data_IF_895272443083
#
_entry.id   IF_895272443083
#
_cell.length_a   1.000
_cell.length_b   1.000
_cell.length_c   1.000
_cell.angle_alpha   90.00
_cell.angle_beta   90.00
_cell.angle_gamma   90.00
#
_symmetry.space_group_name_H-M   'P 1'
#
loop_
_entity.id
_entity.type
_entity.pdbx_description
1 polymer ?
#
# COMPACT_ATOMS: atom_id res chain seq x y z
N UNK A 1 11.86 16.08 20.06
CA UNK A 1 11.19 16.44 18.93
C UNK A 1 11.04 14.80 17.79
N UNK A 2 9.81 15.08 17.48
CA UNK A 2 9.28 13.54 16.28
C UNK A 2 10.33 13.73 15.04
N UNK A 3 10.21 11.98 14.65
CA UNK A 3 11.14 11.47 13.60
C UNK A 3 10.35 11.68 12.81
N UNK A 4 9.49 12.20 13.02
CA UNK A 4 8.34 12.26 11.84
C UNK A 4 7.59 10.76 11.26
N UNK A 5 6.17 11.00 10.36
CA UNK A 5 5.32 10.21 10.65
C UNK A 5 4.29 9.61 11.73
N UNK A 6 4.54 10.72 12.64
CA UNK A 6 3.37 10.33 13.81
C UNK A 6 2.06 10.60 13.05
N UNK A 7 1.15 9.46 13.34
CA UNK A 7 -0.08 10.20 13.33
C UNK A 7 -0.78 10.21 14.55
N UNK A 8 -1.63 11.71 15.02
CA UNK A 8 -2.61 11.88 15.74
C UNK A 8 -3.94 11.61 15.08
N UNK A 9 -5.19 11.61 15.57
CA UNK A 9 -6.14 11.42 15.22
C UNK A 9 -6.66 12.69 15.70
N UNK A 10 -6.22 13.61 16.75
CA UNK A 10 -6.79 14.75 17.26
C UNK A 10 -5.21 16.22 17.36
N UNK A 11 -5.53 17.13 17.23
CA UNK A 11 -4.59 18.24 17.40
C UNK A 11 -3.68 18.22 18.94
N UNK A 12 -3.74 17.02 19.83
CA UNK A 12 -3.41 17.36 21.28
C UNK A 12 -1.96 16.96 21.80
N UNK A 13 -1.45 16.19 20.93
CA UNK A 13 0.27 15.92 20.23
C UNK A 13 1.28 16.78 20.35
N UNK A 14 0.53 17.79 19.55
CA UNK A 14 1.71 18.69 19.31
C UNK A 14 2.97 18.04 18.20
N UNK A 15 2.50 17.43 17.60
CA UNK A 15 3.86 16.68 16.68
C UNK A 15 4.25 18.06 15.68
N UNK A 16 6.33 18.31 15.55
CA UNK A 16 6.38 18.60 14.99
C UNK A 16 7.52 18.72 13.63
N UNK A 17 7.53 17.54 13.08
CA UNK A 17 8.11 16.94 12.09
C UNK A 17 7.19 17.40 11.15
N UNK A 18 7.41 17.51 9.87
CA UNK A 18 6.76 17.77 8.33
C UNK A 18 6.00 16.83 8.04
N UNK A 19 6.91 15.93 8.16
CA UNK A 19 5.83 14.33 8.20
C UNK A 19 4.46 13.88 9.42
N UNK A 20 4.53 14.65 10.25
CA UNK A 20 3.54 14.27 11.37
C UNK A 20 2.32 14.89 10.55
N UNK A 21 0.91 13.89 11.38
CA UNK A 21 -0.04 14.40 11.12
C UNK A 21 -0.42 14.53 12.42
N UNK A 22 -1.21 15.87 12.45
CA UNK A 22 -1.87 16.41 13.64
C UNK A 22 -3.45 16.51 13.00
N UNK A 23 -4.24 16.27 13.96
CA UNK A 23 -5.71 15.88 13.53
C UNK A 23 -6.28 15.42 12.85
N UNK A 24 -5.80 14.07 12.50
CA UNK A 24 -5.83 13.12 11.35
C UNK A 24 -6.82 13.15 10.85
N UNK A 25 -7.69 12.72 12.30
CA UNK A 25 -9.64 11.98 11.56
C UNK A 25 -9.28 10.57 12.57
N UNK A 26 -10.32 9.64 11.86
CA UNK A 26 -10.30 8.34 11.81
C UNK A 26 -8.95 7.46 11.33
N UNK A 27 -7.64 6.78 12.27
CA UNK A 27 -7.03 6.37 11.36
C UNK A 27 -7.30 4.96 10.37
N UNK A 28 -8.84 4.55 10.63
CA UNK A 28 -9.37 3.35 9.73
C UNK A 28 -8.41 2.25 10.34
N UNK A 29 -8.14 2.14 11.40
CA UNK A 29 -7.51 0.68 11.85
C UNK A 29 -8.79 -0.66 12.48
N UNK A 30 -8.46 -1.51 11.81
CA UNK A 30 -9.22 -2.76 12.28
C UNK A 30 -8.51 -2.81 13.76
N UNK A 31 -9.81 -3.72 14.56
CA UNK A 31 -9.98 -3.91 15.84
C UNK A 31 -8.40 -4.94 16.49
N UNK A 32 -7.29 -4.84 17.82
CA UNK A 32 -6.83 -5.64 18.50
C UNK A 32 -7.12 -7.16 18.07
N UNK A 33 -6.01 -7.65 17.05
CA UNK A 33 -5.80 -9.11 16.74
C UNK A 33 -5.00 -9.68 16.39
N UNK A 34 -5.19 -10.87 16.18
CA UNK A 34 -4.10 -11.90 15.71
C UNK A 34 -3.96 -11.46 14.35
N UNK A 35 -2.63 -10.97 14.13
CA UNK A 35 -2.56 -10.59 12.33
C UNK A 35 -1.42 -11.63 11.97
N UNK A 36 -0.61 -12.39 13.02
CA UNK A 36 0.49 -13.24 12.58
C UNK A 36 2.08 -13.00 13.36
N UNK A 37 2.10 -11.77 14.22
CA UNK A 37 2.88 -11.58 15.05
C UNK A 37 3.34 -12.50 16.29
N UNK A 38 4.27 -11.89 17.10
CA UNK A 38 4.46 -12.38 18.47
C UNK A 38 3.22 -11.77 19.59
N UNK A 39 2.90 -10.71 18.94
CA UNK A 39 1.54 -9.93 19.55
C UNK A 39 0.12 -9.47 18.59
N UNK A 40 -0.52 -9.41 18.92
CA UNK A 40 -2.10 -8.71 18.56
C UNK A 40 -1.49 -7.55 17.69
N UNK A 41 -1.72 -6.57 16.57
CA UNK A 41 -1.85 -5.51 16.65
C UNK A 41 -3.00 -5.51 15.72
N UNK A 42 -3.13 -3.60 15.24
CA UNK A 42 -4.28 -3.17 14.90
C UNK A 42 -4.13 -2.83 13.22
N UNK A 43 -4.44 -3.19 12.94
CA UNK A 43 -3.72 -3.76 11.24
C UNK A 43 -4.86 -2.49 10.37
N UNK A 44 -4.44 -1.26 9.53
CA UNK A 44 -4.78 -0.65 9.07
C UNK A 44 -6.01 -1.52 7.73
N UNK A 45 -6.90 -0.66 7.25
CA UNK A 45 -8.14 -1.16 7.08
C UNK A 45 -7.70 -0.37 5.21
N UNK A 46 -8.30 -1.48 4.30
CA UNK A 46 -8.58 -0.61 2.68
C UNK A 46 -8.63 0.77 3.06
N UNK A 47 -8.10 1.50 2.56
CA UNK A 47 -8.33 3.00 2.51
C UNK A 47 -7.63 3.79 3.56
N UNK A 48 -7.00 3.23 4.73
CA UNK A 48 -6.29 4.25 5.49
C UNK A 48 -5.15 5.07 5.62
N UNK A 49 -5.82 6.54 5.92
CA UNK A 49 -4.41 6.85 5.69
C UNK A 49 -3.24 6.45 6.33
N UNK A 50 -2.98 6.21 7.06
CA UNK A 50 -1.63 5.17 7.59
C UNK A 50 -1.13 4.16 6.34
N UNK A 51 -2.07 3.84 5.44
CA UNK A 51 -1.46 2.82 4.14
C UNK A 51 0.19 3.56 3.34
N UNK A 52 0.86 2.83 3.39
CA UNK A 52 1.59 3.82 2.19
C UNK A 52 2.73 5.03 2.72
N UNK A 53 2.27 5.37 3.77
CA UNK A 53 2.50 7.16 4.09
C UNK A 53 4.11 7.20 5.18
N UNK A 54 4.87 5.85 4.68
CA UNK A 54 5.93 6.63 4.93
C UNK A 54 7.06 5.51 3.03
N UNK A 55 7.57 6.69 3.23
CA UNK A 55 8.22 6.46 2.12
C UNK A 55 9.24 5.44 2.00
N UNK A 56 9.50 4.49 1.03
CA UNK A 56 10.24 3.20 1.15
C UNK A 56 11.87 3.10 1.47
N UNK A 57 12.46 4.78 0.88
CA UNK A 57 13.99 5.25 1.33
C UNK A 57 13.34 5.66 2.86
N UNK A 58 12.35 5.55 3.41
CA UNK A 58 12.65 5.99 5.06
C UNK A 58 13.85 5.26 6.05
N UNK A 59 14.63 5.54 6.40
CA UNK A 59 15.20 4.92 7.29
C UNK A 59 14.25 3.81 8.45
N UNK A 60 14.64 2.54 8.76
CA UNK A 60 13.20 1.67 9.39
C UNK A 60 12.47 1.02 7.92
N UNK A 61 11.73 1.88 7.29
CA UNK A 61 11.00 1.45 6.24
C UNK A 61 12.04 0.37 5.11
N UNK A 62 13.11 -0.04 5.13
CA UNK A 62 13.27 -1.03 4.03
C UNK A 62 14.39 -2.23 5.03
N UNK A 63 13.98 -3.45 4.46
CA UNK A 63 15.16 -4.90 5.43
C UNK A 63 14.38 -4.91 6.67
N UNK A 64 13.32 -4.33 7.18
CA UNK A 64 12.72 -4.80 8.10
C UNK A 64 11.59 -5.85 8.24
N UNK A 65 11.09 -6.32 9.67
CA UNK A 65 10.11 -7.08 9.68
C UNK A 65 8.80 -6.17 10.67
N UNK A 66 7.53 -5.65 10.29
CA UNK A 66 6.82 -5.62 11.05
C UNK A 66 6.47 -6.38 12.07
N UNK A 67 5.38 -6.07 13.16
CA UNK A 67 5.03 -7.10 14.33
C UNK A 67 4.40 -8.16 14.27
N UNK A 68 3.40 -7.70 12.82
CA UNK A 68 2.50 -8.96 12.65
C UNK A 68 3.67 -9.99 11.50
N UNK A 69 4.95 -9.73 11.35
CA UNK A 69 5.65 -11.21 10.40
C UNK A 69 5.92 -10.34 9.48
N UNK A 70 5.10 -9.55 8.55
CA UNK A 70 5.51 -8.73 7.16
C UNK A 70 6.20 -8.45 7.50
N UNK A 71 7.11 -8.26 5.47
CA UNK A 71 8.38 -7.51 5.80
C UNK A 71 7.96 -6.35 5.04
N UNK A 72 9.01 -5.58 5.31
CA UNK A 72 8.49 -3.95 5.08
C UNK A 72 9.72 -3.43 3.92
N UNK A 73 8.84 -2.91 2.69
CA UNK A 73 7.75 -2.22 2.95
C UNK A 73 6.78 -3.30 2.07
N UNK A 74 5.18 -3.49 2.24
CA UNK A 74 4.48 -4.28 1.43
C UNK A 74 4.17 -3.85 0.02
N UNK A 75 3.95 -2.20 0.52
CA UNK A 75 3.15 -1.50 -0.72
C UNK A 75 4.32 -0.69 -1.06
N UNK A 76 3.63 0.37 -1.61
CA UNK A 76 4.64 1.75 -2.18
C UNK A 76 5.41 2.65 -1.38
N UNK A 77 4.74 2.58 -0.04
CA UNK A 77 5.58 2.89 1.54
C UNK A 77 5.14 1.84 2.62
N UNK A 78 5.70 1.85 3.28
CA UNK A 78 5.53 1.33 4.93
C UNK A 78 4.12 2.16 5.51
N UNK A 79 3.20 1.46 5.76
CA UNK A 79 2.40 2.20 6.81
C UNK A 79 3.01 2.30 7.92
N UNK A 80 1.87 3.64 8.65
CA UNK A 80 2.21 3.78 9.87
C UNK A 80 1.53 2.89 10.97
N UNK A 81 2.74 2.43 11.77
CA UNK A 81 1.98 1.65 12.95
C UNK A 81 3.01 0.54 13.05
N UNK A 82 2.83 -1.04 13.85
CA UNK A 82 2.72 -2.00 14.28
C UNK A 82 2.83 -2.79 13.32
N UNK A 83 1.99 -2.95 12.73
CA UNK A 83 1.19 -3.57 11.59
C UNK A 83 1.59 -3.19 10.01
N UNK A 84 1.77 -3.45 9.06
CA UNK A 84 1.97 -3.19 7.46
C UNK A 84 0.84 -4.17 6.86
N UNK A 85 0.24 -3.86 6.48
CA UNK A 85 -0.75 -4.19 5.32
C UNK A 85 -0.57 -4.84 4.20
N UNK A 86 -1.12 -5.99 4.26
CA UNK A 86 -0.39 -6.80 2.38
C UNK A 86 -0.78 -5.67 1.62
N UNK A 87 0.18 -6.15 0.58
CA UNK A 87 -0.26 -5.06 -1.36
C UNK A 87 -0.93 -6.37 -2.37
N UNK A 88 -1.94 -6.06 -1.19
CA UNK A 88 -3.10 -6.80 -2.56
C UNK A 88 -3.43 -6.10 -3.96
N UNK A 89 -2.67 -5.60 -4.77
CA UNK A 89 -2.46 -4.93 -5.80
C UNK A 89 -3.70 -5.91 -6.82
N UNK A 90 -4.94 -5.67 -7.09
CA UNK A 90 -5.92 -6.08 -7.95
C UNK A 90 -6.09 -5.37 -9.08
N UNK A 91 -5.82 -5.25 -10.18
CA UNK A 91 -5.80 -4.61 -11.20
C UNK A 91 -7.34 -5.31 -12.21
N UNK A 92 -7.79 -5.11 -11.92
CA UNK A 92 -9.58 -5.40 -12.20
C UNK A 92 -10.05 -4.49 -13.86
N UNK A 93 -9.90 -5.40 -14.69
CA UNK A 93 -10.63 -4.18 -15.76
C UNK A 93 -10.56 -4.74 -17.03
N UNK A 94 -10.50 -3.97 -18.09
CA UNK A 94 -10.60 -4.80 -19.52
C UNK A 94 -9.49 -3.69 -19.59
N UNK A 95 -8.53 -4.05 -20.22
CA UNK A 95 -7.53 -3.57 -21.42
C UNK A 95 -8.05 -3.40 -22.71
N UNK A 96 -8.27 -2.60 -23.62
CA UNK A 96 -8.04 -2.30 -24.99
C UNK A 96 -7.14 -1.74 -25.94
N UNK A 97 -6.28 -2.01 -26.54
CA UNK A 97 -5.56 -1.24 -27.55
C UNK A 97 -6.05 -0.87 -28.69
N UNK A 98 -6.06 -0.48 -29.48
CA UNK A 98 -6.25 0.49 -30.51
C UNK A 98 -5.94 0.55 -31.20
N UNK A 99 -5.32 0.37 -32.58
CA UNK A 99 -4.16 2.22 -33.48
C UNK A 99 -5.74 2.18 -34.69
N UNK A 100 -6.15 3.46 -35.29
CA UNK A 100 -6.94 4.18 -35.72
C UNK A 100 -8.52 3.02 -35.67
N UNK A 101 -8.87 2.68 -34.19
CA UNK A 101 -10.39 1.87 -34.28
C UNK A 101 -9.76 0.35 -34.32
N UNK A 102 -9.16 -0.24 -35.16
CA UNK A 102 -8.77 -1.57 -34.63
C UNK A 102 -8.18 -1.69 -33.68
N UNK A 103 -9.08 -3.26 -33.09
CA UNK A 103 -8.20 -3.91 -31.65
C UNK A 103 -6.28 -4.50 -32.28
N UNK A 104 -5.88 -3.94 -31.43
CA UNK A 104 -4.22 -4.87 -31.67
C UNK A 104 -4.39 -5.81 -30.86
N UNK A 105 -3.84 -6.88 -31.29
CA UNK A 105 -3.22 -8.35 -30.39
C UNK A 105 -1.88 -7.74 -29.91
N UNK A 106 -1.27 -8.97 -29.05
CA UNK A 106 -0.46 -9.21 -28.48
C UNK A 106 0.75 -8.16 -27.51
N UNK A 107 -0.46 -7.39 -27.24
CA UNK A 107 0.07 -5.97 -26.13
C UNK A 107 0.37 -6.60 -25.04
N UNK A 108 1.51 -6.31 -24.51
CA UNK A 108 1.75 -7.16 -23.47
C UNK A 108 1.42 -5.80 -21.99
N UNK A 109 0.52 -6.13 -21.32
CA UNK A 109 0.48 -4.66 -19.78
C UNK A 109 1.32 -5.46 -18.91
N UNK A 110 1.83 -4.38 -18.08
CA UNK A 110 3.20 -4.68 -17.29
C UNK A 110 2.23 -3.91 -15.87
N UNK A 111 1.63 -4.87 -15.07
CA UNK A 111 1.19 -4.02 -13.98
C UNK A 111 2.94 -3.88 -12.83
N UNK A 112 3.02 -2.88 -12.40
CA UNK A 112 4.16 -3.62 -11.73
C UNK A 112 3.57 -2.64 -9.87
N UNK A 113 3.84 -3.91 -9.62
CA UNK A 113 3.74 -3.93 -7.47
C UNK A 113 4.79 -3.42 -7.21
N UNK A 114 4.99 -3.13 -6.20
CA UNK A 114 5.95 -2.53 -5.14
C UNK A 114 6.68 -3.45 -4.77
N UNK A 115 6.92 -4.58 -4.88
CA UNK A 115 7.71 -5.42 -4.89
C UNK A 115 9.06 -5.54 -6.09
N UNK A 116 8.55 -4.83 -7.28
CA UNK A 116 8.97 -4.70 -8.64
C UNK A 116 8.52 -6.21 -9.29
N UNK A 117 7.30 -7.24 -8.89
CA UNK A 117 6.87 -7.99 -9.26
C UNK A 117 6.15 -7.32 -10.54
N UNK A 118 6.37 -8.32 -11.48
CA UNK A 118 4.87 -8.37 -12.86
C UNK A 118 3.74 -9.04 -13.07
N UNK A 119 2.70 -8.56 -13.11
CA UNK A 119 1.75 -9.36 -13.34
C UNK A 119 1.56 -9.21 -14.75
N UNK A 120 2.29 -10.28 -15.69
CA UNK A 120 1.72 -10.01 -17.04
C UNK A 120 0.16 -10.31 -17.56
N UNK A 121 -0.31 -9.82 -18.82
CA UNK A 121 -1.79 -10.10 -19.15
C UNK A 121 -1.21 -9.47 -20.87
N UNK A 122 -1.34 -10.72 -22.22
CA UNK A 122 -1.41 -9.73 -23.09
C UNK A 122 -2.62 -9.88 -23.62
N UNK A 123 -3.23 -8.65 -24.53
CA UNK A 123 -4.74 -8.59 -25.29
C UNK A 123 -4.69 -9.82 -25.83
N UNK A 124 -5.96 -10.35 -26.08
CA UNK A 124 -6.33 -11.14 -26.82
C UNK A 124 -7.07 -10.28 -28.28
N UNK A 125 -7.35 -11.24 -29.07
CA UNK A 125 -8.01 -9.98 -29.95
C UNK A 125 -9.78 -10.06 -29.76
N UNK A 126 -10.78 -9.25 -30.05
CA UNK A 126 -11.67 -9.29 -29.30
C UNK A 126 -12.80 -10.79 -29.85
N UNK A 127 -13.21 -11.41 -29.20
CA UNK A 127 -13.75 -12.62 -29.30
C UNK A 127 -14.57 -12.06 -30.91
N UNK A 128 -14.71 -13.17 -31.89
CA UNK A 128 -15.42 -12.47 -33.04
C UNK A 128 -16.91 -12.77 -32.93
N UNK A 129 -17.96 -11.33 -32.67
CA UNK A 129 -18.99 -11.73 -32.61
C UNK A 129 -19.61 -12.09 -34.26
#
# INVERSE_FOLDING_TARGET
MSGGHNFASDGSCGFGAGTDVNSGGDPLLGALADNGGATDTMLPEPGSPLVDAIAPATPGCAGATAQNALGLPQGFGCDIGAAEAPSNAVLAGHVTATHDGAPLAGIEVRVRTATNTYATATTTAPDGT
#
